data_IF_481108392486
#
_entry.id   IF_481108392486
#
_cell.length_a   1.000
_cell.length_b   1.000
_cell.length_c   1.000
_cell.angle_alpha   90.00
_cell.angle_beta   90.00
_cell.angle_gamma   90.00
#
_symmetry.space_group_name_H-M   'P 1'
#
loop_
_entity.id
_entity.type
_entity.pdbx_description
1 polymer ?
#
# COMPACT_ATOMS: atom_id res chain seq x y z
N UNK A 1 -4.27 30.76 -7.56
CA UNK A 1 -3.60 29.57 -6.57
C UNK A 1 -4.07 28.30 -7.68
N UNK A 2 -5.49 28.40 -7.50
CA UNK A 2 -6.54 27.60 -7.92
C UNK A 2 -6.19 27.52 -9.53
N UNK A 3 -5.80 27.90 -10.23
CA UNK A 3 -5.84 28.18 -11.61
C UNK A 3 -4.66 27.56 -11.89
N UNK A 4 -2.94 27.49 -10.84
CA UNK A 4 -2.36 26.87 -11.15
C UNK A 4 -2.28 25.06 -10.70
N UNK A 5 -3.44 25.32 -9.66
CA UNK A 5 -3.50 24.12 -9.16
C UNK A 5 -4.05 22.99 -10.35
N UNK A 6 -4.95 23.63 -10.94
CA UNK A 6 -5.29 22.76 -12.23
C UNK A 6 -4.78 22.58 -13.48
N UNK A 7 -3.65 23.52 -13.79
CA UNK A 7 -2.89 23.09 -14.63
C UNK A 7 -1.73 22.31 -14.38
N UNK A 8 -1.36 22.46 -13.10
CA UNK A 8 -0.50 20.98 -12.32
C UNK A 8 -1.44 19.41 -12.48
N UNK A 9 -2.53 19.83 -12.23
CA UNK A 9 -3.25 18.01 -12.22
C UNK A 9 -3.74 17.91 -13.74
N UNK A 10 -3.68 18.97 -14.82
CA UNK A 10 -3.86 18.59 -16.01
C UNK A 10 -2.27 17.91 -16.99
N UNK A 11 -1.77 19.12 -16.39
CA UNK A 11 -0.47 17.81 -16.90
C UNK A 11 -0.37 16.64 -16.06
N UNK A 12 0.13 16.11 -15.05
CA UNK A 12 0.03 15.34 -14.56
C UNK A 12 -0.85 13.91 -14.54
N UNK A 13 -1.97 14.66 -15.41
CA UNK A 13 -3.32 13.56 -15.77
C UNK A 13 -2.70 13.03 -17.12
N UNK A 14 -2.64 14.45 -18.11
CA UNK A 14 -2.46 14.44 -19.47
C UNK A 14 -1.21 14.32 -20.32
N UNK A 15 0.13 14.46 -19.49
CA UNK A 15 1.49 14.56 -20.04
C UNK A 15 1.66 13.38 -20.89
N UNK A 16 1.96 13.12 -22.00
CA UNK A 16 2.60 12.07 -22.43
C UNK A 16 4.27 11.92 -22.46
N UNK A 17 5.18 13.08 -21.67
CA UNK A 17 6.09 13.85 -20.87
C UNK A 17 6.84 13.26 -20.22
N UNK A 18 7.88 12.73 -19.65
CA UNK A 18 8.42 12.36 -18.28
C UNK A 18 8.78 14.05 -18.15
N UNK A 19 9.14 14.92 -18.60
CA UNK A 19 10.35 15.82 -18.78
C UNK A 19 9.57 16.87 -18.21
N UNK A 20 7.72 16.82 -18.81
CA UNK A 20 6.86 17.72 -17.94
C UNK A 20 6.17 17.17 -17.25
N UNK A 21 6.64 16.11 -16.54
CA UNK A 21 5.87 15.55 -15.11
C UNK A 21 6.54 15.77 -14.41
N UNK A 22 8.33 15.77 -14.61
CA UNK A 22 8.99 16.01 -13.60
C UNK A 22 9.12 17.58 -13.40
N UNK A 23 9.24 18.25 -14.88
CA UNK A 23 9.24 19.76 -13.87
C UNK A 23 7.65 20.22 -13.22
N UNK A 24 6.59 19.78 -13.56
CA UNK A 24 5.22 20.45 -12.77
C UNK A 24 5.60 19.66 -11.59
N UNK A 25 6.10 18.32 -11.27
CA UNK A 25 6.01 17.80 -10.08
C UNK A 25 7.24 18.53 -9.06
N UNK A 26 8.26 19.15 -10.04
CA UNK A 26 8.96 20.13 -9.08
C UNK A 26 8.52 21.59 -8.61
N UNK A 27 7.14 21.80 -9.33
CA UNK A 27 6.65 23.47 -9.39
C UNK A 27 5.60 22.81 -8.32
N UNK A 28 4.97 22.06 -8.37
CA UNK A 28 4.13 21.09 -7.25
C UNK A 28 4.81 21.26 -5.54
N UNK A 29 5.55 20.89 -5.50
CA UNK A 29 6.42 20.59 -4.50
C UNK A 29 6.52 22.16 -3.82
N UNK A 30 7.22 22.95 -5.21
CA UNK A 30 8.01 24.28 -4.59
C UNK A 30 6.45 25.39 -4.02
N UNK A 31 5.39 24.63 -4.70
CA UNK A 31 4.14 25.43 -4.72
C UNK A 31 3.79 25.07 -3.06
N UNK A 32 4.40 23.82 -2.39
CA UNK A 32 3.91 23.08 -0.97
C UNK A 32 2.48 22.40 -1.55
N UNK A 33 1.69 22.47 -2.30
CA UNK A 33 0.56 21.62 -2.32
C UNK A 33 0.47 20.80 -1.47
N UNK A 34 -0.61 20.68 -0.63
CA UNK A 34 -1.01 19.76 0.55
C UNK A 34 -1.96 18.59 0.19
N UNK A 35 -2.16 18.41 -1.24
CA UNK A 35 -3.28 17.51 -1.76
C UNK A 35 -2.58 16.10 -2.39
N UNK A 36 -2.60 15.10 -1.50
CA UNK A 36 -2.34 13.62 -1.88
C UNK A 36 -3.14 13.39 -3.15
N UNK A 37 -4.16 13.73 -3.79
CA UNK A 37 -5.23 12.83 -4.76
C UNK A 37 -4.58 13.78 -6.08
N UNK A 38 -3.51 14.78 -6.02
CA UNK A 38 -3.11 15.16 -7.21
C UNK A 38 -1.69 14.36 -7.71
N UNK A 39 -1.28 13.90 -6.27
CA UNK A 39 0.16 13.12 -6.14
C UNK A 39 0.12 12.03 -6.69
N UNK A 40 -1.38 11.14 -6.62
CA UNK A 40 -2.18 9.95 -6.99
C UNK A 40 -1.91 10.25 -8.27
N UNK A 41 -2.27 11.40 -9.02
CA UNK A 41 -2.76 11.29 -10.04
C UNK A 41 -1.29 11.43 -11.11
N UNK A 42 -0.39 12.01 -10.46
CA UNK A 42 1.00 11.83 -11.04
C UNK A 42 1.28 10.60 -11.26
N UNK A 43 1.04 9.74 -9.97
CA UNK A 43 1.95 8.61 -9.97
C UNK A 43 1.39 7.45 -11.16
N UNK A 44 -0.39 7.32 -11.13
CA UNK A 44 -1.03 6.54 -12.16
C UNK A 44 -0.76 7.53 -13.40
N UNK A 45 0.03 7.84 -13.99
CA UNK A 45 0.14 8.10 -14.91
C UNK A 45 1.27 7.30 -16.28
N UNK A 46 0.40 6.85 -17.25
CA UNK A 46 0.83 5.62 -17.70
C UNK A 46 2.43 5.74 -18.32
N UNK A 47 2.83 6.87 -18.46
CA UNK A 47 4.06 6.92 -19.77
C UNK A 47 5.48 6.81 -18.53
N UNK A 48 4.72 6.53 -17.13
CA UNK A 48 5.89 6.83 -15.81
C UNK A 48 6.20 5.25 -15.93
N UNK A 49 7.81 5.31 -15.96
CA UNK A 49 8.73 3.73 -15.79
C UNK A 49 8.60 3.31 -13.87
N UNK A 50 8.73 2.14 -14.27
CA UNK A 50 8.71 1.34 -12.53
C UNK A 50 9.61 2.65 -11.60
N UNK A 51 10.84 2.96 -11.95
CA UNK A 51 11.52 3.35 -11.68
C UNK A 51 11.01 5.30 -11.14
N UNK A 52 10.71 5.82 -12.13
CA UNK A 52 10.22 6.98 -11.87
C UNK A 52 8.60 6.86 -11.01
N UNK A 53 8.07 6.26 -10.58
CA UNK A 53 6.95 6.18 -9.94
C UNK A 53 7.57 5.97 -8.59
N UNK A 54 8.80 5.57 -8.75
CA UNK A 54 9.95 5.01 -7.02
C UNK A 54 10.19 6.39 -6.75
N UNK A 55 10.81 6.94 -7.91
CA UNK A 55 11.35 8.20 -7.41
C UNK A 55 10.31 9.19 -6.97
N UNK A 56 9.53 9.33 -7.31
CA UNK A 56 7.97 10.12 -7.09
C UNK A 56 7.66 10.29 -5.68
N UNK A 57 7.13 8.89 -5.82
CA UNK A 57 6.80 8.28 -4.55
C UNK A 57 7.33 8.60 -3.14
N UNK A 58 8.66 8.11 -3.22
CA UNK A 58 9.88 8.18 -2.00
C UNK A 58 10.12 10.03 -1.77
N UNK A 59 10.27 10.56 -2.83
CA UNK A 59 10.07 12.03 -2.52
C UNK A 59 8.93 12.50 -1.75
N UNK A 60 7.59 12.35 -2.41
CA UNK A 60 6.48 12.80 -1.73
C UNK A 60 6.15 12.06 -0.45
N UNK A 61 6.33 10.83 0.02
CA UNK A 61 6.53 10.01 1.28
C UNK A 61 7.55 11.02 2.12
N UNK A 62 8.76 11.47 1.76
CA UNK A 62 10.02 12.38 2.62
C UNK A 62 9.34 13.82 3.19
N UNK A 63 8.70 14.31 1.97
CA UNK A 63 7.98 15.81 1.54
C UNK A 63 6.73 15.99 2.79
N UNK A 64 6.30 14.93 2.80
CA UNK A 64 4.94 14.49 3.28
C UNK A 64 4.57 13.76 4.10
N UNK A 65 5.28 13.62 5.46
CA UNK A 65 5.08 12.76 6.24
C UNK A 65 4.06 12.29 6.62
N UNK A 66 2.70 13.04 6.32
CA UNK A 66 1.23 12.87 6.99
C UNK A 66 0.86 12.57 5.88
N UNK A 67 0.86 12.19 5.13
CA UNK A 67 0.44 11.65 3.90
C UNK A 67 1.13 10.17 3.31
N UNK A 68 2.31 9.76 3.94
CA UNK A 68 3.00 8.89 3.82
C UNK A 68 2.34 7.34 3.06
N UNK A 69 1.02 7.09 4.58
CA UNK A 69 0.55 5.87 4.44
C UNK A 69 -0.16 5.79 3.24
N UNK A 70 -1.03 6.75 3.50
CA UNK A 70 -1.89 7.34 1.98
C UNK A 70 -0.97 6.83 0.63
N UNK A 71 0.02 7.77 0.10
CA UNK A 71 0.96 7.74 -0.57
C UNK A 71 1.59 5.95 -0.81
N UNK A 72 2.36 5.45 -0.14
CA UNK A 72 2.57 4.20 0.34
C UNK A 72 1.52 2.93 -0.47
N UNK A 73 0.08 3.23 0.26
CA UNK A 73 -0.77 2.59 -0.42
C UNK A 73 -0.95 2.56 -1.98
N UNK A 74 -1.09 3.89 -2.41
CA UNK A 74 -1.49 3.97 -3.73
C UNK A 74 -0.58 3.53 -4.81
N UNK A 75 1.12 3.77 -4.28
CA UNK A 75 1.97 3.13 -5.00
C UNK A 75 1.95 1.98 -5.07
N UNK A 76 1.70 1.17 -3.89
CA UNK A 76 2.09 -0.28 -3.75
C UNK A 76 0.60 -0.75 -4.84
N UNK A 77 -0.84 -0.48 -5.27
CA UNK A 77 -1.51 -0.90 -5.68
C UNK A 77 -1.31 -0.45 -6.97
N UNK A 78 -0.44 0.86 -7.52
CA UNK A 78 -0.29 0.79 -9.16
C UNK A 78 0.84 -0.57 -9.34
N UNK A 79 1.16 -0.93 -8.28
CA UNK A 79 2.53 -2.03 -9.18
C UNK A 79 1.92 -3.25 -8.78
N UNK A 80 0.85 -3.64 -7.94
CA UNK A 80 0.07 -4.77 -7.80
C UNK A 80 -0.94 -4.94 -9.53
N UNK A 81 -0.74 -3.69 -10.54
CA UNK A 81 -1.77 -3.63 -11.51
C UNK A 81 -1.29 -3.70 -12.90
N UNK A 82 -0.07 -3.38 -12.56
CA UNK A 82 1.37 -3.12 -13.73
C UNK A 82 1.22 -4.43 -14.57
N UNK A 83 2.04 -4.19 -15.76
CA UNK A 83 1.25 -5.34 -17.03
C UNK A 83 2.39 -6.58 -16.30
N UNK A 84 3.67 -6.02 -16.12
CA UNK A 84 4.70 -7.03 -16.08
C UNK A 84 4.46 -7.36 -13.75
N UNK A 85 3.19 -8.10 -13.41
CA UNK A 85 3.48 -7.99 -12.18
C UNK A 85 4.39 -9.14 -11.68
N UNK A 86 5.40 -10.03 -11.43
CA UNK A 86 6.24 -10.79 -11.10
C UNK A 86 7.17 -9.68 -10.62
N UNK A 87 7.33 -8.98 -11.88
CA UNK A 87 8.82 -7.91 -11.20
C UNK A 87 8.09 -6.39 -10.41
N UNK A 88 6.82 -6.50 -10.58
CA UNK A 88 5.97 -5.53 -9.93
C UNK A 88 5.69 -5.93 -8.08
N UNK A 89 5.51 -7.06 -7.81
CA UNK A 89 5.16 -7.40 -6.89
C UNK A 89 6.09 -7.71 -5.69
N UNK A 90 7.25 -7.20 -6.19
CA UNK A 90 8.70 -7.07 -4.77
C UNK A 90 8.19 -5.67 -4.27
N UNK A 91 7.87 -4.80 -5.51
CA UNK A 91 7.88 -3.47 -5.18
C UNK A 91 6.60 -3.16 -4.59
N UNK A 92 5.16 -3.32 -4.79
CA UNK A 92 4.25 -3.52 -4.17
C UNK A 92 4.28 -4.19 -2.73
N UNK A 93 4.85 -5.26 -2.33
CA UNK A 93 5.00 -5.38 -0.87
C UNK A 93 6.21 -4.28 -0.36
N UNK A 94 6.63 -4.10 -1.32
CA UNK A 94 7.82 -2.85 -0.13
C UNK A 94 6.84 -1.97 0.09
N UNK A 95 6.09 -1.62 -0.69
CA UNK A 95 5.49 -0.28 -0.33
C UNK A 95 4.17 -0.10 0.43
N UNK A 96 3.93 -1.05 1.01
CA UNK A 96 2.80 -2.23 2.02
C UNK A 96 3.44 -2.08 3.45
N UNK A 97 4.44 -2.77 3.00
CA UNK A 97 5.40 -2.65 4.53
C UNK A 97 5.54 -1.41 4.94
N UNK A 98 6.01 -0.28 4.17
CA UNK A 98 6.07 1.17 3.88
C UNK A 98 4.86 1.51 4.54
N UNK A 99 3.76 1.88 4.18
CA UNK A 99 2.90 2.08 4.71
C UNK A 99 2.57 1.65 6.01
N UNK A 100 2.42 0.28 6.21
CA UNK A 100 2.60 -0.23 7.57
C UNK A 100 3.46 0.66 8.35
N UNK A 101 4.54 0.25 8.53
CA UNK A 101 5.72 1.27 9.34
C UNK A 101 5.48 2.61 9.51
N UNK A 102 4.80 3.28 8.79
CA UNK A 102 3.95 4.71 8.60
C UNK A 102 2.95 4.98 9.76
N UNK A 103 1.79 4.18 9.96
CA UNK A 103 0.49 3.88 10.46
C UNK A 103 0.73 2.49 10.67
N UNK A 104 1.29 2.16 12.13
CA UNK A 104 1.25 0.47 12.86
C UNK A 104 0.09 0.02 13.11
N UNK A 105 -1.02 1.34 13.47
CA UNK A 105 -2.27 1.06 13.98
C UNK A 105 -3.12 0.13 12.88
N UNK A 106 -2.86 1.00 11.56
CA UNK A 106 -3.82 0.20 10.30
C UNK A 106 -3.68 -1.22 10.29
N UNK A 107 -4.86 -1.40 10.09
CA UNK A 107 -4.96 -2.88 9.61
C UNK A 107 -4.80 -3.09 8.09
N UNK A 108 -5.24 -1.86 7.06
CA UNK A 108 -5.51 -1.99 5.94
C UNK A 108 -3.85 -3.00 4.95
N UNK A 109 -2.99 -1.97 5.49
CA UNK A 109 -1.74 -2.26 4.66
C UNK A 109 -1.00 -3.94 4.65
N UNK A 110 -1.68 -4.27 5.68
CA UNK A 110 -1.40 -5.81 6.43
C UNK A 110 -2.55 -6.74 5.84
N UNK A 111 -3.61 -6.52 5.45
CA UNK A 111 -5.04 -6.84 4.84
C UNK A 111 -4.34 -6.95 3.49
N UNK A 112 -3.86 -6.00 2.73
CA UNK A 112 -3.44 -5.99 1.26
C UNK A 112 -2.27 -6.86 1.00
N UNK A 113 -0.98 -7.08 1.75
CA UNK A 113 -0.03 -7.80 2.07
C UNK A 113 -0.49 -9.19 2.03
N UNK A 114 -1.76 -9.39 2.94
CA UNK A 114 -1.96 -10.57 2.78
C UNK A 114 -2.54 -10.97 1.41
N UNK A 115 -3.42 -10.41 0.66
CA UNK A 115 -4.21 -10.19 -0.88
C UNK A 115 -3.04 -10.43 -1.90
N UNK A 116 -1.73 -10.19 -1.88
CA UNK A 116 -0.55 -10.80 -2.66
C UNK A 116 -0.18 -12.04 -2.91
N UNK A 117 -0.48 -12.74 -1.47
CA UNK A 117 -0.19 -14.11 -1.02
C UNK A 117 -0.60 -15.09 -2.36
N UNK A 118 0.54 -15.71 -3.40
CA UNK A 118 0.10 -16.25 -4.33
C UNK A 118 -0.16 -18.16 -3.73
N UNK A 119 -1.35 -18.60 -4.31
CA UNK A 119 -1.75 -19.91 -3.39
C UNK A 119 -1.03 -20.78 -5.00
N UNK A 120 -1.12 -21.06 -6.20
CA UNK A 120 -0.40 -21.55 -7.25
C UNK A 120 0.66 -21.98 -7.34
N UNK A 121 1.86 -20.57 -6.56
CA UNK A 121 2.75 -20.57 -6.65
C UNK A 121 3.89 -20.56 -6.01
N UNK A 122 4.92 -21.52 -5.21
CA UNK A 122 5.38 -21.32 -4.08
C UNK A 122 6.71 -20.48 -4.59
N UNK A 123 6.03 -19.24 -4.30
CA UNK A 123 7.03 -17.85 -4.57
C UNK A 123 7.54 -17.50 -2.93
N UNK A 124 9.06 -17.28 -3.23
CA UNK A 124 9.68 -16.54 -1.97
C UNK A 124 8.84 -14.95 -1.66
N UNK A 125 8.46 -14.35 -1.93
CA UNK A 125 7.83 -13.44 -1.49
C UNK A 125 6.13 -13.70 -0.74
N UNK A 126 6.07 -14.74 -0.55
CA UNK A 126 4.49 -16.17 -0.26
C UNK A 126 5.00 -15.87 1.41
N UNK A 127 6.34 -16.28 1.79
CA UNK A 127 7.08 -16.20 3.18
C UNK A 127 7.36 -15.12 3.78
N UNK A 128 7.83 -13.75 2.90
CA UNK A 128 7.91 -12.90 3.04
C UNK A 128 6.54 -11.65 3.87
N UNK A 129 5.57 -11.95 2.95
CA UNK A 129 4.29 -11.55 3.37
C UNK A 129 3.66 -11.92 4.61
N UNK A 130 3.78 -13.27 4.84
CA UNK A 130 3.29 -14.28 5.81
C UNK A 130 4.16 -13.37 7.55
N UNK A 131 5.58 -13.93 7.40
CA UNK A 131 6.31 -13.32 8.22
C UNK A 131 5.91 -11.91 9.02
N UNK A 132 5.84 -11.19 7.64
CA UNK A 132 5.89 -9.30 8.35
C UNK A 132 4.30 -9.31 8.68
N UNK A 133 3.15 -9.98 8.67
CA UNK A 133 2.10 -9.79 8.83
C UNK A 133 1.71 -10.29 10.39
N UNK A 134 2.34 -11.17 10.26
CA UNK A 134 2.64 -12.60 11.77
C UNK A 134 3.32 -11.12 12.74
N UNK A 135 4.50 -10.66 12.51
CA UNK A 135 5.21 -9.71 12.96
C UNK A 135 4.56 -8.05 13.65
N UNK A 136 3.52 -7.67 12.73
CA UNK A 136 3.12 -6.59 12.99
C UNK A 136 1.78 -6.44 13.11
N UNK A 137 0.69 -7.76 13.78
CA UNK A 137 -0.57 -7.42 14.06
C UNK A 137 -0.38 -6.58 15.17
N UNK A 138 0.51 -7.10 16.22
CA UNK A 138 0.42 -6.43 17.98
C UNK A 138 0.04 -4.93 17.66
N UNK A 139 0.79 -3.90 17.23
CA UNK A 139 -0.04 -2.52 17.30
C UNK A 139 -1.15 -1.70 16.75
N UNK A 140 -1.58 -2.99 15.89
CA UNK A 140 -3.27 -3.17 14.76
C UNK A 140 -4.26 -2.77 16.08
N UNK A 141 -4.58 -1.31 15.49
CA UNK A 141 -6.39 -1.40 16.03
C UNK A 141 -7.20 -2.50 16.34
N UNK A 142 -7.60 -2.92 14.65
CA UNK A 142 -8.59 -4.05 14.56
C UNK A 142 -8.05 -5.08 14.34
N UNK A 143 -7.32 -6.12 15.28
CA UNK A 143 -6.58 -7.09 15.05
C UNK A 143 -7.79 -8.55 14.35
N UNK A 144 -8.87 -8.44 15.20
CA UNK A 144 -10.39 -9.53 14.63
C UNK A 144 -9.82 -9.54 13.13
N UNK A 145 -10.18 -8.47 12.37
CA UNK A 145 -9.86 -8.68 10.54
C UNK A 145 -8.53 -9.25 10.05
N UNK A 146 -7.16 -8.61 10.76
CA UNK A 146 -6.00 -9.44 10.40
C UNK A 146 -6.33 -10.75 10.54
N UNK A 147 -6.57 -11.29 11.22
CA UNK A 147 -6.73 -12.65 12.43
C UNK A 147 -7.87 -13.54 11.65
N UNK A 148 -9.11 -13.04 10.68
CA UNK A 148 -9.71 -13.73 10.40
C UNK A 148 -9.82 -13.58 8.71
N UNK A 149 -8.27 -12.86 8.32
CA UNK A 149 -7.56 -12.74 6.85
C UNK A 149 -6.53 -14.52 6.72
N UNK A 150 -5.84 -14.31 8.15
CA UNK A 150 -4.41 -14.94 8.42
C UNK A 150 -5.76 -16.25 8.83
N UNK A 151 -6.76 -16.94 9.33
CA UNK A 151 -7.79 -18.10 9.03
C UNK A 151 -7.66 -18.62 8.11
N UNK A 152 -8.68 -17.45 7.06
CA UNK A 152 -8.55 -17.75 5.38
C UNK A 152 -7.96 -18.22 5.08
N UNK A 153 -6.52 -17.35 5.07
CA UNK A 153 -5.22 -17.88 4.22
C UNK A 153 -4.97 -19.57 4.57
N UNK A 154 -4.96 -19.81 6.01
CA UNK A 154 -4.61 -21.28 6.44
C UNK A 154 -5.25 -22.08 6.47
N UNK A 155 -6.84 -22.03 5.60
CA UNK A 155 -8.09 -22.84 5.56
C UNK A 155 -7.91 -23.26 3.96
N UNK A 156 -7.21 -21.87 2.80
CA UNK A 156 -6.70 -22.30 1.50
C UNK A 156 -5.54 -22.73 1.63
N UNK A 157 -4.47 -22.41 2.57
CA UNK A 157 -3.19 -23.41 2.31
C UNK A 157 -3.75 -24.98 3.27
N UNK A 158 -4.44 -25.49 3.70
CA UNK A 158 -5.08 -26.64 4.19
C UNK A 158 -4.03 -27.00 5.46
N UNK A 159 -4.32 -25.63 6.53
CA UNK A 159 -3.38 -25.89 7.49
C UNK A 159 -4.53 -25.88 8.62
N UNK A 160 -5.37 -27.28 9.15
CA UNK A 160 -6.36 -27.05 9.94
C UNK A 160 -5.78 -26.10 10.87
N UNK A 161 -5.07 -25.93 11.76
CA UNK A 161 -4.51 -26.26 13.30
C UNK A 161 -4.16 -24.73 13.11
N UNK A 162 -3.15 -24.17 12.17
CA UNK A 162 -3.28 -22.63 11.97
C UNK A 162 -4.62 -21.93 11.51
N UNK A 163 -5.72 -22.45 10.89
CA UNK A 163 -6.83 -21.90 10.89
C UNK A 163 -7.79 -21.67 11.94
N UNK A 164 -7.76 -22.96 12.70
CA UNK A 164 -8.50 -22.61 14.01
C UNK A 164 -7.83 -21.52 15.10
N UNK A 165 -6.41 -21.92 15.02
CA UNK A 165 -6.13 -20.71 16.31
C UNK A 165 -6.29 -19.46 15.69
N UNK A 166 -6.32 -19.05 14.35
CA UNK A 166 -6.67 -17.99 14.14
C UNK A 166 -7.85 -17.48 13.82
N UNK A 167 -8.97 -17.98 13.57
CA UNK A 167 -10.25 -18.19 13.90
C UNK A 167 -10.57 -17.47 15.09
N UNK A 168 -9.91 -18.49 16.47
CA UNK A 168 -10.01 -18.40 18.13
C UNK A 168 -9.55 -16.80 18.15
N UNK A 169 -8.37 -16.82 17.65
CA UNK A 169 -7.58 -15.14 18.08
C UNK A 169 -8.40 -14.17 17.57
N UNK A 170 -9.27 -14.22 16.20
CA UNK A 170 -10.21 -13.41 15.87
C UNK A 170 -11.62 -13.44 16.78
N UNK A 171 -12.13 -14.36 16.95
CA UNK A 171 -13.75 -14.08 17.29
C UNK A 171 -12.99 -13.50 19.11
N UNK A 172 -11.97 -13.77 19.76
CA UNK A 172 -11.71 -13.26 20.88
C UNK A 172 -11.43 -11.85 20.46
N UNK A 173 -10.63 -11.15 19.21
CA UNK A 173 -10.30 -9.48 19.36
C UNK A 173 -11.38 -8.87 18.94
N UNK A 174 -12.62 -9.67 18.16
CA UNK A 174 -13.72 -9.02 17.84
C UNK A 174 -14.68 -8.43 19.20
N UNK A 175 -14.64 -9.44 20.45
CA UNK A 175 -15.36 -9.52 21.38
C UNK A 175 -14.92 -8.01 22.20
N UNK A 176 -13.47 -8.26 22.45
CA UNK A 176 -12.44 -7.00 22.82
C UNK A 176 -12.67 -5.71 22.32
N UNK A 177 -13.26 -5.61 20.95
CA UNK A 177 -12.77 -4.52 19.74
C UNK A 177 -14.91 -3.75 19.91
N UNK A 178 -15.62 -4.70 20.04
CA UNK A 178 -16.74 -4.26 19.91
C UNK A 178 -17.74 -4.12 21.65
N UNK A 179 -16.50 -4.54 22.53
CA UNK A 179 -17.16 -4.09 23.74
C UNK A 179 -16.48 -2.82 24.50
N UNK A 180 -15.82 -1.98 23.58
CA UNK A 180 -14.22 -1.02 24.29
C UNK A 180 -15.14 0.23 23.23
N UNK A 181 -16.22 0.06 22.21
CA UNK A 181 -17.10 1.31 21.82
C UNK A 181 -18.34 1.68 22.67
#
# INVERSE_FOLDING_TARGET
MEDRLNEIENIFRNSTSPDFLFDAFQEAIKLKIKDPEIFEILLGNPVLSSDEIKMFAEKLIKEYPDYAKELSVWTAKIFEHKDDYNNSLEDAIHYYKLAQDYKPDSPEPLLSLLSLYNYELDLPTNKVILEFVEARIIPVRVKSKIYYALADHYKKAGDKNLELKYFALAERSAEIENGND
#
